data_IF_773414538425
#
_entry.id   IF_773414538425
#
_cell.length_a   1.000
_cell.length_b   1.000
_cell.length_c   1.000
_cell.angle_alpha   90.00
_cell.angle_beta   90.00
_cell.angle_gamma   90.00
#
_symmetry.space_group_name_H-M   'P 1'
#
loop_
_entity.id
_entity.type
_entity.pdbx_description
1 polymer ?
#
# COMPACT_ATOMS: atom_id res chain seq x y z
N UNK A 1 -18.43 3.34 -17.96
CA UNK A 1 -16.67 2.66 -17.79
C UNK A 1 -16.14 3.76 -18.51
N UNK A 2 -16.09 4.13 -19.40
CA UNK A 2 -15.10 4.89 -19.98
C UNK A 2 -14.89 6.40 -19.34
N UNK A 3 -16.10 7.03 -18.68
CA UNK A 3 -15.86 8.16 -17.51
C UNK A 3 -15.35 8.24 -16.53
N UNK A 4 -14.88 6.70 -16.21
CA UNK A 4 -14.27 6.50 -14.95
C UNK A 4 -12.95 6.66 -15.17
N UNK A 5 -12.22 6.54 -16.13
CA UNK A 5 -11.00 6.33 -16.12
C UNK A 5 -10.39 7.54 -17.14
N UNK A 6 -10.96 9.00 -16.75
CA UNK A 6 -10.70 10.63 -17.18
C UNK A 6 -9.24 10.70 -16.80
N UNK A 7 -8.21 9.73 -17.59
CA UNK A 7 -6.85 10.14 -17.32
C UNK A 7 -6.67 11.61 -17.30
N UNK A 8 -5.92 12.88 -16.42
CA UNK A 8 -5.62 13.62 -17.52
C UNK A 8 -4.19 13.58 -18.26
N UNK A 9 -4.75 13.77 -19.57
CA UNK A 9 -3.59 13.47 -20.87
C UNK A 9 -2.98 14.32 -21.03
N UNK A 10 -1.57 14.39 -21.41
CA UNK A 10 -0.64 15.43 -21.94
C UNK A 10 -1.52 16.30 -22.96
N UNK A 11 -0.78 17.52 -22.59
CA UNK A 11 -1.74 18.55 -23.47
C UNK A 11 -2.83 19.25 -22.94
N UNK A 12 -3.29 18.87 -21.64
CA UNK A 12 -4.58 19.37 -20.97
C UNK A 12 -4.11 20.76 -20.20
N UNK A 13 -3.54 20.82 -20.32
CA UNK A 13 -2.78 22.76 -19.73
C UNK A 13 -2.52 23.17 -20.44
N UNK A 14 -2.24 24.33 -20.84
CA UNK A 14 -1.85 25.82 -21.44
C UNK A 14 -0.31 26.09 -21.44
N UNK A 15 0.29 25.07 -19.90
CA UNK A 15 1.78 25.00 -19.68
C UNK A 15 2.01 23.81 -20.24
N UNK A 16 3.75 23.74 -20.25
CA UNK A 16 4.27 22.57 -20.46
C UNK A 16 3.79 21.40 -19.58
N UNK A 17 3.75 20.22 -20.10
CA UNK A 17 2.98 19.53 -19.65
C UNK A 17 3.40 18.42 -18.19
N UNK A 18 2.83 17.96 -17.36
CA UNK A 18 3.10 17.67 -16.13
C UNK A 18 4.17 16.61 -15.93
N UNK A 19 4.72 17.89 -15.82
CA UNK A 19 6.48 16.77 -15.69
C UNK A 19 6.91 16.28 -14.51
N UNK A 20 7.69 15.48 -14.53
CA UNK A 20 8.05 14.14 -13.37
C UNK A 20 8.54 14.87 -12.08
N UNK A 21 8.59 15.62 -11.44
CA UNK A 21 9.17 16.63 -10.52
C UNK A 21 8.18 16.76 -9.22
N UNK A 22 8.87 17.22 -8.17
CA UNK A 22 8.21 17.65 -6.85
C UNK A 22 7.20 18.58 -6.44
N UNK A 23 7.97 19.65 -7.60
CA UNK A 23 7.28 20.66 -7.71
C UNK A 23 5.81 21.11 -8.44
N UNK A 24 5.94 19.78 -9.50
CA UNK A 24 4.72 19.96 -10.13
C UNK A 24 3.55 18.90 -9.40
N UNK A 25 3.95 17.96 -8.17
CA UNK A 25 3.18 17.44 -7.27
C UNK A 25 2.70 18.60 -6.26
N UNK A 26 3.56 19.50 -6.19
CA UNK A 26 3.25 20.62 -4.94
C UNK A 26 2.42 21.57 -5.89
N UNK A 27 2.22 21.79 -6.65
CA UNK A 27 1.23 22.48 -7.42
C UNK A 27 0.25 22.26 -7.44
N UNK A 28 0.47 20.32 -8.06
CA UNK A 28 -1.53 20.15 -7.86
C UNK A 28 -1.70 19.80 -6.85
N UNK A 29 -1.28 20.01 -5.54
CA UNK A 29 -1.63 19.68 -4.32
C UNK A 29 -2.12 20.84 -3.67
N UNK A 30 -1.89 22.08 -4.06
CA UNK A 30 -1.74 23.73 -3.37
C UNK A 30 -2.94 23.96 -3.75
N UNK A 31 -3.68 23.53 -4.98
CA UNK A 31 -5.41 23.57 -5.24
C UNK A 31 -5.94 23.23 -3.97
N UNK A 32 -7.10 23.98 -3.40
CA UNK A 32 -8.13 22.81 -2.38
C UNK A 32 -8.69 21.78 -3.40
N UNK A 33 -8.76 21.04 -3.03
CA UNK A 33 -10.00 20.09 -3.39
C UNK A 33 -11.57 20.25 -3.10
N UNK A 34 -12.15 20.34 -4.29
CA UNK A 34 -13.82 20.52 -4.22
C UNK A 34 -14.18 20.54 -3.02
N UNK A 35 -14.68 21.66 -2.64
CA UNK A 35 -15.84 21.20 -1.68
C UNK A 35 -16.71 22.76 -1.51
N UNK A 36 -18.24 22.25 -1.16
CA UNK A 36 -19.49 23.32 -1.77
C UNK A 36 -18.91 24.73 -0.39
N UNK A 37 -18.01 24.79 0.34
CA UNK A 37 -17.75 25.59 0.86
C UNK A 37 -16.48 26.80 -0.19
N UNK A 38 -15.57 26.36 -0.82
CA UNK A 38 -14.59 26.47 -1.78
C UNK A 38 -15.13 27.19 -2.71
N UNK A 39 -14.84 28.79 -3.13
CA UNK A 39 -15.07 29.00 -4.38
C UNK A 39 -14.53 28.23 -5.61
N UNK A 40 -15.06 28.04 -6.66
CA UNK A 40 -14.81 27.03 -7.96
C UNK A 40 -13.50 27.57 -8.77
N UNK A 41 -13.01 29.22 -8.77
CA UNK A 41 -12.14 29.85 -9.01
C UNK A 41 -10.71 29.37 -8.17
N UNK A 42 -10.98 28.81 -6.71
CA UNK A 42 -9.92 28.68 -5.76
C UNK A 42 -9.63 27.54 -5.93
N UNK A 43 -10.12 26.13 -6.63
CA UNK A 43 -10.12 24.90 -6.93
C UNK A 43 -9.53 24.55 -8.41
N UNK A 44 -9.03 25.14 -8.75
CA UNK A 44 -8.89 25.34 -10.47
C UNK A 44 -7.31 25.25 -10.54
N UNK A 45 -6.58 24.06 -10.62
CA UNK A 45 -5.23 23.67 -11.03
C UNK A 45 -4.55 23.90 -12.62
N UNK A 46 -5.43 24.67 -13.15
CA UNK A 46 -5.27 25.58 -14.57
C UNK A 46 -6.43 25.18 -15.80
N UNK A 47 -6.33 25.20 -17.01
CA UNK A 47 -7.09 25.76 -17.56
C UNK A 47 -7.06 24.51 -19.00
N UNK A 48 -7.92 24.45 -19.36
CA UNK A 48 -7.59 23.77 -21.19
C UNK A 48 -7.76 24.14 -21.62
N UNK A 49 -7.06 24.02 -23.27
CA UNK A 49 -6.68 24.91 -24.39
C UNK A 49 -7.94 26.02 -24.87
N UNK A 50 -8.97 25.28 -24.31
CA UNK A 50 -10.20 26.73 -24.78
C UNK A 50 -10.58 27.55 -23.97
N UNK A 51 -9.40 27.29 -22.84
CA UNK A 51 -10.02 28.50 -21.65
C UNK A 51 -10.83 27.95 -20.19
N UNK A 52 -11.39 26.88 -20.50
CA UNK A 52 -12.53 25.96 -19.88
C UNK A 52 -11.00 26.23 -18.26
N UNK A 53 -11.66 26.15 -16.90
CA UNK A 53 -11.18 25.62 -15.86
C UNK A 53 -11.11 24.21 -15.41
N UNK A 54 -9.84 23.65 -15.02
CA UNK A 54 -9.87 22.15 -14.79
C UNK A 54 -9.18 22.44 -13.11
N UNK A 55 -10.12 21.20 -12.67
CA UNK A 55 -10.10 20.87 -11.12
C UNK A 55 -9.68 19.73 -10.64
N UNK A 56 -8.70 19.71 -9.82
CA UNK A 56 -7.79 18.42 -9.41
C UNK A 56 -9.15 17.15 -9.00
N UNK A 57 -10.12 17.45 -8.83
CA UNK A 57 -11.56 16.58 -9.04
C UNK A 57 -11.82 16.04 -10.26
N UNK A 58 -11.33 16.56 -11.22
CA UNK A 58 -11.57 16.33 -12.54
C UNK A 58 -10.96 14.99 -12.97
N UNK A 59 -9.65 14.72 -12.55
CA UNK A 59 -9.38 13.27 -12.70
C UNK A 59 -9.09 12.24 -11.66
N UNK A 60 -9.06 11.54 -12.14
CA UNK A 60 -8.46 10.20 -10.80
C UNK A 60 -6.97 9.60 -11.69
N UNK A 61 -6.26 10.26 -12.57
CA UNK A 61 -5.36 9.11 -13.17
C UNK A 61 -4.56 10.37 -13.67
N UNK A 62 -3.29 10.39 -13.24
CA UNK A 62 -1.96 11.70 -13.75
C UNK A 62 -0.57 10.88 -14.33
N UNK A 63 -0.92 11.36 -15.76
CA UNK A 63 0.21 10.94 -16.55
C UNK A 63 1.33 12.00 -16.69
N UNK A 64 2.41 11.82 -15.91
CA UNK A 64 3.62 12.69 -15.86
C UNK A 64 4.71 12.47 -17.11
N UNK A 65 4.96 13.61 -17.51
CA UNK A 65 6.08 13.45 -18.85
C UNK A 65 7.36 13.65 -18.10
N UNK A 66 8.26 13.52 -18.90
CA UNK A 66 9.48 13.67 -18.65
C UNK A 66 10.74 12.68 -19.53
N UNK A 67 12.29 12.43 -18.92
CA UNK A 67 12.62 11.09 -19.33
C UNK A 67 12.36 10.21 -18.33
N UNK A 68 12.90 8.71 -19.06
CA UNK A 68 12.41 7.44 -18.28
C UNK A 68 12.91 8.02 -16.90
N UNK A 69 14.47 8.30 -16.74
CA UNK A 69 14.78 8.86 -15.60
C UNK A 69 14.11 9.73 -14.45
N UNK A 70 13.05 10.73 -14.88
CA UNK A 70 12.81 11.20 -14.02
C UNK A 70 10.71 10.34 -13.68
N UNK A 71 10.92 9.95 -14.81
CA UNK A 71 9.03 9.10 -14.67
C UNK A 71 9.30 7.94 -13.37
N UNK A 72 10.61 7.42 -13.10
CA UNK A 72 10.98 6.46 -12.33
C UNK A 72 11.88 6.61 -11.33
N UNK A 73 12.13 8.00 -11.30
CA UNK A 73 13.25 8.70 -9.92
C UNK A 73 12.07 8.16 -8.44
N UNK A 74 13.09 7.26 -7.64
CA UNK A 74 12.65 6.71 -6.59
C UNK A 74 11.82 7.96 -5.78
N UNK A 75 12.50 9.20 -5.66
CA UNK A 75 12.05 9.83 -4.68
C UNK A 75 11.38 10.63 -5.40
N UNK A 76 10.27 10.85 -6.04
CA UNK A 76 9.52 11.36 -7.26
C UNK A 76 8.39 10.23 -6.69
N UNK A 77 8.38 9.05 -7.15
CA UNK A 77 7.12 7.81 -7.33
C UNK A 77 6.72 7.32 -5.80
N UNK A 78 7.62 7.87 -4.48
CA UNK A 78 7.74 7.90 -3.11
C UNK A 78 6.88 9.15 -2.67
N UNK A 79 7.41 10.13 -3.14
CA UNK A 79 6.40 11.57 -3.01
C UNK A 79 4.99 11.41 -3.19
N UNK A 80 4.96 10.86 -4.68
CA UNK A 80 3.33 10.30 -5.18
C UNK A 80 2.93 9.32 -3.86
N UNK A 81 3.07 8.83 -3.48
CA UNK A 81 2.75 7.62 -2.22
C UNK A 81 2.61 8.20 -1.34
N UNK A 82 3.71 9.07 -0.87
CA UNK A 82 3.21 10.43 0.22
C UNK A 82 2.06 10.81 0.40
N UNK A 83 1.83 11.47 -1.13
CA UNK A 83 0.79 12.63 -0.96
C UNK A 83 -0.49 11.22 -1.19
N UNK A 84 -0.67 10.29 -0.97
CA UNK A 84 -1.92 9.60 -1.30
C UNK A 84 -1.98 8.71 -2.97
N UNK A 85 -1.20 9.13 -3.72
CA UNK A 85 -1.50 8.44 -5.33
C UNK A 85 -1.34 7.10 -4.77
N UNK A 86 -1.67 6.53 -5.51
CA UNK A 86 -1.98 4.66 -5.98
C UNK A 86 -1.58 4.83 -7.17
N UNK A 87 0.20 4.06 -7.34
CA UNK A 87 0.30 4.29 -8.94
C UNK A 87 0.20 2.87 -9.12
N UNK A 88 -0.41 2.66 -10.79
CA UNK A 88 -0.37 1.23 -11.22
C UNK A 88 0.82 1.68 -12.14
N UNK A 89 0.97 0.34 -13.17
CA UNK A 89 1.63 0.72 -14.48
C UNK A 89 0.78 0.47 -15.88
N UNK A 90 1.16 1.23 -16.37
CA UNK A 90 0.18 1.29 -17.15
C UNK A 90 0.87 0.88 -19.18
N UNK A 91 0.26 0.32 -20.16
CA UNK A 91 1.60 0.22 -21.62
C UNK A 91 1.35 -0.95 -21.92
N UNK A 92 2.21 -0.89 -22.97
CA UNK A 92 2.28 -2.51 -23.40
C UNK A 92 3.53 -3.19 -22.76
N UNK A 93 3.41 -4.38 -23.63
CA UNK A 93 4.41 -5.22 -22.81
C UNK A 93 6.22 -5.40 -22.77
N UNK A 94 6.19 -3.80 -23.82
CA UNK A 94 7.80 -3.53 -24.06
C UNK A 94 8.28 -2.37 -22.93
N UNK A 95 7.26 -1.61 -23.06
CA UNK A 95 7.14 0.00 -21.99
C UNK A 95 5.99 0.30 -21.23
N UNK A 96 6.26 0.13 -19.82
CA UNK A 96 5.36 0.23 -19.54
C UNK A 96 5.45 1.46 -18.25
N UNK A 97 4.74 2.09 -17.98
CA UNK A 97 4.87 4.10 -17.20
C UNK A 97 4.11 3.36 -16.07
N UNK A 98 4.52 4.70 -15.12
CA UNK A 98 3.90 4.80 -13.85
C UNK A 98 2.76 5.18 -14.28
N UNK A 99 1.37 4.98 -13.72
CA UNK A 99 0.04 5.88 -13.99
C UNK A 99 0.15 6.04 -12.51
N UNK A 100 -0.08 7.18 -11.66
CA UNK A 100 -0.53 7.71 -10.44
C UNK A 100 -1.95 7.76 -10.60
N UNK A 101 -2.79 7.19 -9.77
CA UNK A 101 -3.96 7.57 -9.44
C UNK A 101 -4.15 8.17 -8.21
N UNK A 102 -5.04 9.11 -7.65
CA UNK A 102 -5.81 10.12 -6.74
C UNK A 102 -7.23 9.68 -7.02
N UNK A 103 -7.47 8.33 -5.68
CA UNK A 103 -8.50 7.75 -5.69
C UNK A 103 -9.77 8.52 -5.74
N UNK A 104 -10.77 8.20 -5.95
CA UNK A 104 -12.13 9.43 -5.51
C UNK A 104 -12.36 8.74 -4.67
N UNK A 105 -12.25 7.97 -3.74
CA UNK A 105 -12.79 7.45 -2.57
C UNK A 105 -11.23 6.05 -1.67
N UNK A 106 -11.36 6.03 -1.08
CA UNK A 106 -10.04 5.19 -0.57
C UNK A 106 -11.01 3.93 0.79
N UNK A 107 -10.45 2.34 0.35
CA UNK A 107 -10.60 1.62 1.52
C UNK A 107 -10.02 1.56 2.87
N UNK A 108 -10.61 2.12 3.93
CA UNK A 108 -9.43 2.14 4.93
C UNK A 108 -9.87 0.74 6.04
N UNK A 109 -8.69 0.44 6.45
CA UNK A 109 -9.12 -1.26 7.58
C UNK A 109 -8.70 -0.21 8.77
N UNK A 110 -9.71 0.70 9.97
CA UNK A 110 -9.58 1.08 11.11
C UNK A 110 -9.42 -0.51 12.49
N UNK A 111 -8.78 -0.40 12.99
CA UNK A 111 -8.40 -1.88 14.25
C UNK A 111 -9.35 -2.27 15.17
N UNK A 112 -10.72 -0.74 15.34
CA UNK A 112 -12.05 -1.60 15.48
C UNK A 112 -12.97 -2.07 14.86
N UNK A 113 -12.92 -1.77 13.71
CA UNK A 113 -13.49 -2.78 12.55
C UNK A 113 -12.89 -3.74 12.00
N UNK A 114 -11.46 -3.69 11.77
CA UNK A 114 -10.98 -5.69 11.67
C UNK A 114 -10.93 -6.47 12.73
N UNK A 115 -10.82 -6.07 14.27
CA UNK A 115 -11.23 -6.80 15.02
C UNK A 115 -12.65 -7.50 15.34
N UNK A 116 -13.49 -6.72 15.28
CA UNK A 116 -14.77 -7.08 14.63
C UNK A 116 -15.26 -7.99 13.75
N UNK A 117 -14.26 -8.37 12.76
CA UNK A 117 -14.65 -8.93 11.73
C UNK A 117 -14.53 -10.45 11.54
N UNK A 118 -15.74 -10.73 11.36
CA UNK A 118 -15.81 -12.16 11.60
C UNK A 118 -14.59 -12.97 11.05
N UNK A 119 -14.39 -13.43 9.46
CA UNK A 119 -12.96 -13.74 8.97
C UNK A 119 -11.82 -13.35 9.67
N UNK A 120 -11.66 -12.39 10.16
CA UNK A 120 -11.02 -12.59 10.80
C UNK A 120 -10.63 -12.97 12.58
N UNK A 121 -11.82 -12.62 13.09
CA UNK A 121 -11.26 -13.71 14.37
C UNK A 121 -11.59 -15.15 14.28
N UNK A 122 -12.20 -15.73 12.95
CA UNK A 122 -12.34 -16.82 12.78
C UNK A 122 -10.68 -17.70 12.52
N UNK A 123 -9.91 -16.85 11.38
CA UNK A 123 -8.38 -17.27 11.11
C UNK A 123 -7.90 -16.92 12.39
N UNK A 124 -7.95 -16.09 12.75
CA UNK A 124 -7.13 -16.01 14.59
C UNK A 124 -6.92 -17.11 14.82
N UNK A 125 -8.63 -17.36 15.29
CA UNK A 125 -8.64 -19.16 16.03
C UNK A 125 -7.89 -20.15 15.22
N UNK A 126 -7.87 -20.16 14.24
CA UNK A 126 -7.35 -21.53 13.61
C UNK A 126 -5.40 -21.07 13.89
N UNK A 127 -5.27 -20.09 14.03
CA UNK A 127 -3.78 -20.31 14.79
C UNK A 127 -3.65 -20.48 15.97
N UNK A 128 -4.40 -19.99 16.54
CA UNK A 128 -4.46 -20.46 18.26
C UNK A 128 -4.84 -21.26 18.74
N UNK A 129 -5.09 -22.48 17.50
CA UNK A 129 -5.60 -23.76 18.06
C UNK A 129 -4.64 -24.60 17.67
N UNK A 130 -3.95 -24.42 16.74
CA UNK A 130 -2.51 -24.73 16.61
C UNK A 130 -1.50 -24.11 17.58
N UNK A 131 -1.33 -22.99 18.69
CA UNK A 131 -0.26 -23.02 19.83
C UNK A 131 -0.95 -23.83 20.70
N UNK A 132 -0.04 -25.30 21.21
CA UNK A 132 -0.20 -25.81 22.20
C UNK A 132 -0.14 -26.71 21.85
N UNK A 133 -0.07 -27.69 20.20
CA UNK A 133 0.47 -28.75 19.67
C UNK A 133 2.16 -28.08 19.60
N UNK A 134 3.52 -29.23 19.49
CA UNK A 134 4.57 -29.12 19.25
C UNK A 134 4.57 -28.67 17.52
N UNK A 135 5.09 -27.24 17.23
CA UNK A 135 4.90 -26.54 16.43
C UNK A 135 3.44 -25.63 15.85
N UNK A 136 3.95 -24.26 15.94
CA UNK A 136 2.57 -23.34 14.89
C UNK A 136 3.04 -23.73 14.16
N UNK A 137 2.13 -23.91 12.93
CA UNK A 137 1.64 -24.19 11.61
C UNK A 137 2.37 -23.43 10.75
N UNK A 138 1.74 -21.85 11.42
CA UNK A 138 2.15 -20.69 10.12
C UNK A 138 2.91 -19.69 10.76
N UNK A 139 3.47 -19.25 9.69
CA UNK A 139 4.87 -18.03 10.63
C UNK A 139 4.80 -16.87 9.75
N UNK A 140 4.68 -15.87 9.95
CA UNK A 140 4.53 -14.32 8.90
C UNK A 140 6.11 -13.67 9.65
N UNK A 141 6.34 -13.36 8.38
CA UNK A 141 8.18 -12.64 8.47
C UNK A 141 7.68 -11.19 7.44
N UNK A 142 8.28 -10.67 7.93
CA UNK A 142 8.48 -9.10 7.25
C UNK A 142 9.62 -8.61 6.31
N UNK A 143 9.61 -8.71 5.27
CA UNK A 143 11.24 -7.81 4.82
C UNK A 143 11.88 -9.02 4.74
N UNK A 144 11.30 -10.36 4.79
CA UNK A 144 12.67 -11.63 4.35
C UNK A 144 12.98 -11.79 3.40
N UNK A 145 12.33 -11.90 1.74
CA UNK A 145 12.56 -12.17 0.65
C UNK A 145 11.71 -11.44 -0.16
N UNK A 146 11.73 -10.34 -0.72
CA UNK A 146 11.00 -9.53 -1.38
C UNK A 146 11.11 -9.87 -2.75
N UNK A 147 12.28 -10.42 -3.04
CA UNK A 147 11.92 -11.27 -5.07
C UNK A 147 11.21 -12.81 -4.92
N UNK A 148 11.46 -13.48 -3.66
CA UNK A 148 10.20 -14.64 -3.67
C UNK A 148 9.10 -14.18 -3.55
N UNK A 149 8.67 -13.13 -2.94
CA UNK A 149 7.35 -12.32 -3.00
C UNK A 149 6.89 -11.65 -4.16
N UNK A 150 7.48 -11.21 -4.65
CA UNK A 150 7.46 -11.11 -5.86
C UNK A 150 7.33 -12.07 -7.18
N UNK A 151 7.99 -12.94 -6.54
CA UNK A 151 7.75 -14.02 -7.83
C UNK A 151 5.91 -15.05 -7.37
N UNK A 152 5.98 -14.57 -6.28
CA UNK A 152 4.78 -15.59 -6.14
C UNK A 152 3.29 -14.56 -6.68
N UNK A 153 3.97 -13.21 -6.50
CA UNK A 153 2.65 -12.35 -6.47
C UNK A 153 2.39 -12.85 -8.27
N UNK A 154 3.52 -12.55 -8.52
CA UNK A 154 3.57 -11.81 -10.33
C UNK A 154 2.93 -13.37 -11.05
N UNK A 155 3.50 -14.76 -10.59
CA UNK A 155 2.48 -15.42 -10.82
C UNK A 155 1.20 -15.68 -10.90
N UNK A 156 0.62 -15.77 -9.00
CA UNK A 156 -0.27 -15.47 -8.90
C UNK A 156 -1.20 -14.22 -10.15
N UNK A 157 -0.90 -13.15 -10.34
CA UNK A 157 -1.44 -11.96 -11.05
C UNK A 157 -1.51 -12.64 -12.56
N UNK A 158 -0.59 -13.50 -13.20
CA UNK A 158 -0.56 -13.75 -14.74
C UNK A 158 -1.67 -15.09 -14.39
N UNK A 159 -2.03 -15.96 -13.82
CA UNK A 159 -2.92 -16.85 -13.35
C UNK A 159 -4.40 -16.23 -13.71
N UNK A 160 -4.52 -14.87 -13.19
CA UNK A 160 -5.69 -14.45 -12.75
C UNK A 160 -6.67 -13.39 -13.75
N UNK A 161 -5.00 -12.43 -14.17
CA UNK A 161 -5.47 -11.61 -15.19
C UNK A 161 -4.67 -11.52 -16.62
N UNK A 162 -3.62 -12.61 -16.72
CA UNK A 162 -2.96 -12.59 -18.13
C UNK A 162 -1.51 -11.87 -17.58
N UNK A 163 -1.53 -10.79 -16.70
CA UNK A 163 -0.44 -10.22 -16.60
C UNK A 163 -0.34 -9.82 -15.14
N UNK A 164 0.93 -9.02 -14.60
CA UNK A 164 0.85 -8.54 -13.22
C UNK A 164 1.31 -6.64 -13.63
N UNK A 165 0.24 -6.09 -13.11
CA UNK A 165 0.44 -4.61 -12.97
C UNK A 165 1.70 -4.23 -12.14
N UNK A 166 2.02 -4.84 -11.06
CA UNK A 166 3.08 -4.44 -10.87
C UNK A 166 4.50 -4.88 -10.99
N UNK A 167 5.05 -4.17 -11.54
CA UNK A 167 6.12 -4.58 -12.93
C UNK A 167 7.97 -4.70 -11.70
N UNK A 168 8.63 -5.85 -11.86
CA UNK A 168 10.11 -5.62 -11.18
C UNK A 168 10.73 -4.23 -11.05
N UNK A 169 10.55 -3.38 -12.05
CA UNK A 169 11.30 -1.86 -12.32
C UNK A 169 10.47 -0.56 -11.22
N UNK A 170 9.58 -1.13 -10.85
CA UNK A 170 8.23 -0.42 -9.71
C UNK A 170 9.07 -0.64 -8.57
N UNK A 171 9.27 -1.95 -8.47
CA UNK A 171 9.52 -2.33 -7.02
C UNK A 171 10.83 -1.95 -6.42
N UNK A 172 11.71 -1.97 -8.20
CA UNK A 172 13.13 -1.75 -7.53
C UNK A 172 13.18 -0.31 -7.11
N UNK A 173 12.37 1.02 -7.74
CA UNK A 173 12.10 2.22 -7.68
C UNK A 173 11.46 2.48 -5.99
N UNK A 174 10.73 1.84 -5.59
CA UNK A 174 10.38 1.59 -4.30
C UNK A 174 11.57 0.92 -3.23
N UNK A 175 11.93 -0.24 -3.69
CA UNK A 175 12.84 -0.15 -2.76
C UNK A 175 13.90 0.95 -2.68
N UNK A 176 14.30 1.69 -3.68
CA UNK A 176 15.75 2.52 -3.62
C UNK A 176 15.37 3.47 -2.87
N UNK A 177 13.70 3.70 -2.94
CA UNK A 177 13.54 4.97 -2.27
C UNK A 177 13.68 5.00 -0.67
N UNK A 178 12.84 2.93 -0.28
CA UNK A 178 13.18 2.71 0.85
C UNK A 178 14.74 2.53 1.31
N UNK A 179 15.59 2.15 0.79
CA UNK A 179 16.71 2.57 1.06
C UNK A 179 17.49 3.83 1.77
N UNK A 180 17.00 4.79 1.04
CA UNK A 180 17.12 6.20 1.24
C UNK A 180 16.53 6.58 2.53
N UNK A 181 17.44 6.87 3.81
CA UNK A 181 17.00 7.18 5.06
C UNK A 181 16.60 8.69 5.10
N UNK A 182 16.87 9.42 4.15
CA UNK A 182 16.38 10.68 4.64
C UNK A 182 14.40 10.69 4.17
N UNK A 183 13.95 9.62 3.48
CA UNK A 183 12.79 9.45 3.06
C UNK A 183 12.04 8.70 4.05
N UNK A 184 10.80 9.27 4.19
CA UNK A 184 9.58 8.67 5.32
C UNK A 184 9.34 7.72 4.03
N UNK A 185 9.70 6.78 3.54
CA UNK A 185 8.78 5.44 2.81
C UNK A 185 9.63 4.19 2.90
N UNK A 186 8.89 3.27 3.36
CA UNK A 186 9.84 2.03 4.07
C UNK A 186 8.43 1.18 2.99
N UNK A 187 9.68 0.50 2.09
CA UNK A 187 9.31 -1.29 1.02
C UNK A 187 9.19 -1.89 2.41
N UNK A 188 7.60 -2.75 2.10
CA UNK A 188 7.71 -4.01 2.80
C UNK A 188 7.18 -5.42 1.96
N UNK A 189 8.03 -6.31 2.24
CA UNK A 189 7.32 -7.48 1.71
C UNK A 189 6.83 -8.39 2.82
N UNK A 190 5.41 -9.12 2.82
CA UNK A 190 5.44 -9.95 4.04
C UNK A 190 4.67 -11.26 3.59
N UNK A 191 5.59 -12.42 4.60
CA UNK A 191 5.76 -13.24 3.79
C UNK A 191 4.96 -14.39 5.36
N UNK A 192 4.04 -15.61 4.66
CA UNK A 192 3.06 -16.26 5.70
C UNK A 192 3.55 -17.40 5.35
N UNK A 193 4.40 -18.33 6.25
CA UNK A 193 5.47 -19.45 5.77
C UNK A 193 4.45 -20.75 6.55
N UNK A 194 4.36 -22.29 5.90
CA UNK A 194 3.56 -23.17 6.59
C UNK A 194 4.79 -23.77 7.86
N UNK A 195 5.51 -22.99 7.95
CA UNK A 195 6.94 -24.02 9.13
C UNK A 195 7.49 -22.58 9.72
N UNK A 196 8.31 -22.93 10.23
CA UNK A 196 9.94 -21.95 10.66
C UNK A 196 10.61 -21.86 9.95
N UNK A 197 11.41 -20.85 9.85
CA UNK A 197 12.52 -20.48 8.36
C UNK A 197 14.08 -21.35 9.33
N UNK A 198 14.65 -22.03 8.63
CA UNK A 198 15.90 -22.62 9.41
C UNK A 198 16.81 -21.59 9.63
N UNK A 199 17.34 -21.95 10.93
CA UNK A 199 18.28 -21.34 11.42
C UNK A 199 19.32 -21.15 10.42
N UNK A 200 20.57 -20.10 10.13
CA UNK A 200 21.09 -20.47 8.90
C UNK A 200 22.55 -21.49 9.59
N UNK A 201 22.44 -22.27 8.22
CA UNK A 201 23.71 -23.80 8.41
C UNK A 201 22.74 -24.62 9.01
N UNK A 202 21.99 -24.65 9.16
CA UNK A 202 21.21 -26.38 9.48
C UNK A 202 20.26 -26.75 8.33
N UNK A 203 20.42 -27.73 8.29
CA UNK A 203 20.27 -28.36 7.00
C UNK A 203 18.65 -29.47 7.35
N UNK A 204 17.74 -28.44 7.89
CA UNK A 204 16.00 -28.31 7.95
C UNK A 204 15.89 -28.21 6.64
N UNK A 205 14.38 -29.03 6.22
CA UNK A 205 13.71 -28.51 4.91
C UNK A 205 13.51 -27.13 5.19
N UNK A 206 13.27 -25.97 4.02
CA UNK A 206 12.91 -25.13 3.84
C UNK A 206 11.51 -25.30 3.63
N UNK A 207 10.27 -24.34 4.89
CA UNK A 207 8.98 -24.36 4.87
C UNK A 207 8.76 -23.64 3.70
N UNK A 208 7.25 -23.60 3.20
CA UNK A 208 6.42 -23.03 1.74
C UNK A 208 6.23 -21.72 2.23
N UNK A 209 6.20 -21.03 1.56
CA UNK A 209 5.45 -19.42 1.01
C UNK A 209 4.41 -19.71 0.98
N UNK A 210 3.17 -20.06 1.52
CA UNK A 210 2.15 -19.79 1.76
C UNK A 210 1.11 -19.01 0.88
N UNK A 211 1.73 -17.68 1.71
CA UNK A 211 0.63 -16.78 1.26
C UNK A 211 2.11 -15.21 1.42
N UNK A 212 1.62 -13.78 0.94
CA UNK A 212 2.43 -13.08 1.09
C UNK A 212 1.71 -11.98 0.63
N UNK A 213 2.24 -10.40 0.84
CA UNK A 213 2.07 -9.25 0.18
C UNK A 213 3.17 -8.24 0.00
N UNK A 214 3.11 -7.44 -0.75
CA UNK A 214 3.98 -6.56 -1.05
C UNK A 214 2.83 -5.03 -0.01
N UNK A 215 3.71 -4.33 0.48
CA UNK A 215 2.91 -2.76 0.73
C UNK A 215 3.98 -2.16 1.04
N UNK A 216 3.63 -0.93 1.39
CA UNK A 216 4.20 0.18 1.80
C UNK A 216 3.86 0.81 3.77
N UNK A 217 4.95 1.29 4.20
CA UNK A 217 4.54 2.35 5.24
C UNK A 217 5.14 3.62 4.82
N UNK A 218 4.51 4.91 5.27
CA UNK A 218 4.55 6.17 5.33
C UNK A 218 3.93 6.81 7.12
N UNK A 219 4.98 7.37 7.70
CA UNK A 219 4.75 7.36 9.14
C UNK A 219 4.10 6.41 9.86
N UNK A 220 2.63 6.06 10.30
CA UNK A 220 1.67 5.90 11.14
C UNK A 220 0.55 4.79 10.23
N UNK A 221 1.02 4.53 8.83
CA UNK A 221 0.30 4.35 7.54
C UNK A 221 0.92 3.34 7.31
N UNK A 222 0.05 2.05 6.96
CA UNK A 222 0.72 0.53 6.18
C UNK A 222 -0.55 0.93 4.83
N UNK A 223 -0.23 0.33 3.60
CA UNK A 223 -0.41 0.43 2.34
C UNK A 223 -0.21 -0.47 1.71
N UNK A 224 -1.18 -1.61 1.79
CA UNK A 224 -1.14 -2.86 0.71
C UNK A 224 -1.12 -1.79 -0.60
N UNK A 225 0.02 -3.34 -1.68
CA UNK A 225 -0.10 -2.73 -2.56
C UNK A 225 -0.91 -3.87 -3.53
N UNK A 226 -0.22 -5.28 -3.28
CA UNK A 226 -0.69 -6.55 -3.73
C UNK A 226 -0.38 -7.60 -2.99
N UNK A 227 -0.90 -8.56 -3.13
CA UNK A 227 -0.78 -9.98 -2.62
C UNK A 227 -1.29 -11.16 -3.28
N UNK A 228 -1.08 -12.25 -2.31
CA UNK A 228 -1.17 -13.79 -3.02
C UNK A 228 -1.27 -14.57 -2.24
N UNK A 229 -2.28 -15.96 -2.35
CA UNK A 229 -2.06 -16.91 -1.66
C UNK A 229 -1.63 -18.01 -3.31
N UNK A 230 -1.51 -19.40 -2.10
CA UNK A 230 -1.24 -20.83 -3.08
C UNK A 230 -3.26 -21.09 -3.27
N UNK A 231 -2.91 -21.60 -3.95
CA UNK A 231 -4.49 -21.95 -4.73
C UNK A 231 -5.00 -23.09 -3.79
N UNK A 232 -6.32 -23.35 -3.46
CA UNK A 232 -6.78 -23.81 -3.06
C UNK A 232 -6.65 -24.54 -1.51
N UNK A 233 -6.62 -23.20 -0.57
CA UNK A 233 -6.16 -23.61 0.98
C UNK A 233 -6.97 -21.83 0.75
N UNK A 234 -8.39 -21.68 0.77
CA UNK A 234 -8.95 -20.69 0.98
C UNK A 234 -8.46 -19.62 2.22
N UNK A 235 -8.00 -20.51 3.56
CA UNK A 235 -7.78 -20.29 4.63
C UNK A 235 -6.28 -19.46 4.56
N UNK A 236 -5.12 -19.73 4.26
CA UNK A 236 -3.87 -19.11 4.30
C UNK A 236 -4.15 -17.30 3.85
N UNK A 237 -4.57 -16.84 2.97
CA UNK A 237 -4.79 -15.62 2.75
C UNK A 237 -5.44 -15.03 3.47
N UNK A 238 -6.36 -15.37 4.77
CA UNK A 238 -7.27 -14.95 5.98
C UNK A 238 -6.38 -14.91 7.13
N UNK A 239 -5.32 -15.72 6.87
CA UNK A 239 -4.15 -15.85 8.13
C UNK A 239 -3.38 -15.10 7.91
N UNK A 240 -2.80 -15.01 6.76
CA UNK A 240 -1.82 -14.00 6.68
C UNK A 240 -2.34 -12.37 6.94
N UNK A 241 -3.66 -11.99 6.39
CA UNK A 241 -4.27 -10.59 6.46
C UNK A 241 -4.81 -10.67 7.80
N UNK A 242 -5.15 -11.65 8.61
CA UNK A 242 -5.09 -11.41 9.89
C UNK A 242 -3.82 -11.05 10.55
N UNK A 243 -3.12 -11.75 10.98
CA UNK A 243 -1.66 -11.73 11.46
C UNK A 243 -1.46 -10.59 10.98
N UNK A 244 -1.23 -10.13 9.58
CA UNK A 244 -0.47 -8.88 9.35
C UNK A 244 -1.01 -7.77 9.96
N UNK A 245 -2.83 -7.78 9.83
CA UNK A 245 -3.37 -6.43 10.72
C UNK A 245 -3.50 -6.76 12.17
N UNK A 246 -3.00 -7.69 12.77
CA UNK A 246 -2.28 -7.01 14.01
C UNK A 246 -1.20 -6.98 14.61
N UNK A 247 -0.55 -7.66 13.70
CA UNK A 247 0.89 -6.89 13.83
C UNK A 247 1.09 -5.49 13.81
N UNK A 248 0.29 -4.93 12.94
CA UNK A 248 0.52 -3.83 12.61
C UNK A 248 -0.28 -3.02 13.66
N UNK A 249 -1.46 -2.97 14.02
CA UNK A 249 -1.75 -2.95 15.31
C UNK A 249 -1.24 -2.74 16.43
N UNK A 250 -0.67 -4.10 17.14
CA UNK A 250 0.63 -4.09 17.77
C UNK A 250 1.83 -3.06 17.75
N UNK A 251 2.28 -2.90 16.46
CA UNK A 251 3.36 -1.84 16.04
C UNK A 251 2.76 -0.20 16.14
N UNK A 252 1.41 0.01 16.34
CA UNK A 252 1.17 1.44 16.46
C UNK A 252 0.62 1.73 15.10
N UNK A 253 0.32 1.37 13.87
CA UNK A 253 0.46 1.69 13.00
C UNK A 253 -1.54 2.36 12.89
N UNK A 254 -1.74 3.61 12.60
CA UNK A 254 -3.01 4.41 12.73
C UNK A 254 -4.16 4.01 12.00
N UNK A 255 -3.83 3.52 10.83
CA UNK A 255 -4.81 2.44 10.25
C UNK A 255 -4.17 1.86 8.93
N UNK A 256 -4.93 0.81 8.61
CA UNK A 256 -4.22 -0.02 6.98
C UNK A 256 -5.24 0.85 6.04
N UNK A 257 -4.14 1.01 5.19
CA UNK A 257 -4.96 1.55 3.32
C UNK A 257 -5.01 0.28 2.88
N UNK A 258 -5.87 0.33 2.01
CA UNK A 258 -6.02 -1.12 1.10
C UNK A 258 -6.31 -0.72 -0.08
N UNK A 259 -6.33 0.93 -0.37
CA UNK A 259 -6.64 1.10 -1.79
C UNK A 259 -7.83 1.48 -2.42
N UNK A 260 -8.18 0.75 -3.40
CA UNK A 260 -9.71 0.54 -4.22
C UNK A 260 -10.48 -0.29 -3.62
N UNK A 261 -11.95 0.34 -3.48
CA UNK A 261 -12.57 -0.24 -2.88
C UNK A 261 -14.52 -0.46 -3.54
N UNK A 262 -14.38 -0.32 -4.99
CA UNK A 262 -15.27 -0.02 -5.55
C UNK A 262 -15.54 -1.21 -6.97
N UNK A 263 -14.74 -2.38 -6.80
CA UNK A 263 -14.90 -3.41 -7.61
C UNK A 263 -15.64 -4.43 -6.91
N UNK A 264 -16.27 -5.51 -7.30
CA UNK A 264 -17.18 -6.73 -6.83
C UNK A 264 -15.72 -7.84 -6.23
N UNK A 265 -14.88 -7.60 -7.21
CA UNK A 265 -13.46 -8.79 -6.86
C UNK A 265 -12.73 -7.86 -5.13
N UNK A 266 -13.55 -6.94 -4.63
CA UNK A 266 -12.59 -6.53 -3.77
C UNK A 266 -14.15 -6.82 -2.21
N UNK A 267 -14.56 -7.45 -2.49
CA UNK A 267 -15.80 -8.39 -1.37
C UNK A 267 -14.74 -8.78 0.12
N UNK A 268 -13.72 -9.06 -0.51
CA UNK A 268 -12.79 -9.41 0.78
C UNK A 268 -12.36 -8.52 1.48
N UNK A 269 -12.17 -6.88 1.01
CA UNK A 269 -11.81 -5.76 2.08
C UNK A 269 -13.49 -5.85 2.84
N UNK A 270 -14.29 -5.64 2.39
CA UNK A 270 -15.52 -5.43 3.20
C UNK A 270 -15.74 -6.63 4.31
N UNK A 271 -15.16 -7.76 3.70
CA UNK A 271 -15.10 -8.41 4.72
C UNK A 271 -14.24 -8.40 5.70
N UNK A 272 -13.18 -8.03 5.60
CA UNK A 272 -12.35 -7.58 6.12
C UNK A 272 -12.44 -6.33 7.49
N UNK A 273 -13.71 -5.42 6.88
CA UNK A 273 -14.35 -4.55 8.11
C UNK A 273 -13.61 -3.20 7.35
N UNK A 274 -13.12 -3.43 6.16
CA UNK A 274 -12.64 -1.77 5.91
C UNK A 274 -14.07 -0.65 5.75
N UNK A 275 -13.84 0.57 5.94
CA UNK A 275 -15.04 1.91 5.50
C UNK A 275 -14.33 2.42 4.33
N UNK A 276 -14.89 3.24 3.48
CA UNK A 276 -15.14 3.94 2.20
C UNK A 276 -14.80 4.80 2.84
N UNK A 277 -13.72 5.40 2.66
CA UNK A 277 -13.72 7.24 2.63
C UNK A 277 -13.56 7.77 1.35
N UNK A 278 -13.73 9.39 1.28
CA UNK A 278 -13.48 10.21 -0.16
C UNK A 278 -12.49 10.46 0.13
N UNK A 279 -11.70 10.67 -1.45
CA UNK A 279 -10.38 11.48 -1.16
C UNK A 279 -10.00 12.26 -0.67
N UNK A 280 -11.01 13.15 0.07
CA UNK A 280 -10.32 14.40 0.91
C UNK A 280 -10.63 13.86 2.32
N UNK A 281 -11.24 13.07 2.64
CA UNK A 281 -11.37 12.53 4.38
C UNK A 281 -10.38 11.64 4.44
N UNK A 282 -10.04 10.76 3.19
CA UNK A 282 -8.48 10.25 3.30
C UNK A 282 -7.24 11.22 3.21
N UNK A 283 -7.21 11.94 2.67
CA UNK A 283 -5.94 12.56 2.36
C UNK A 283 -6.29 13.46 3.71
N UNK A 284 -6.48 14.00 3.95
CA UNK A 284 -6.58 14.73 5.74
C UNK A 284 -6.23 13.85 6.76
N UNK A 285 -6.94 12.15 6.71
CA UNK A 285 -6.22 11.41 7.71
C UNK A 285 -4.89 11.00 7.36
N UNK A 286 -4.36 11.25 6.05
CA UNK A 286 -3.27 10.75 5.87
C UNK A 286 -1.76 12.17 5.74
N UNK A 287 -2.80 13.11 5.91
CA UNK A 287 -1.85 14.22 6.25
C UNK A 287 -1.45 14.42 7.78
N UNK A 288 -2.83 13.71 8.84
CA UNK A 288 -2.41 13.48 10.21
C UNK A 288 -1.13 12.78 10.71
N UNK A 289 -1.17 11.44 9.89
CA UNK A 289 -0.26 10.67 10.33
C UNK A 289 1.05 9.93 9.83
N UNK A 290 1.27 10.42 8.30
CA UNK A 290 2.23 9.95 7.88
C UNK A 290 3.22 11.18 8.22
N UNK A 291 3.69 12.11 8.75
CA UNK A 291 4.61 12.77 9.15
C UNK A 291 5.67 13.63 8.29
N UNK A 292 6.49 14.18 8.34
CA UNK A 292 7.21 15.00 7.09
C UNK A 292 7.38 14.19 6.27
N UNK A 293 7.76 14.44 4.74
CA UNK A 293 8.34 13.69 3.52
C UNK A 293 9.82 13.39 3.55
N UNK A 294 9.98 14.76 3.92
CA UNK A 294 11.90 14.52 4.41
C UNK A 294 12.48 14.19 5.70
N UNK A 295 13.16 13.05 6.52
CA UNK A 295 13.61 13.44 7.30
C UNK A 295 14.69 13.84 7.73
N UNK A 296 15.15 14.77 9.27
CA UNK A 296 16.28 14.97 9.69
C UNK A 296 17.43 14.26 10.13
N UNK A 297 18.53 15.06 9.94
CA UNK A 297 19.97 13.80 9.86
C UNK A 297 19.87 13.61 11.43
N UNK A 298 18.78 14.02 12.30
CA UNK A 298 19.06 13.47 13.76
C UNK A 298 19.04 12.40 14.27
N UNK A 299 18.25 11.59 13.16
CA UNK A 299 18.24 10.37 13.30
C UNK A 299 16.87 9.44 13.85
N UNK A 300 16.44 10.69 14.82
CA UNK A 300 15.40 10.26 15.56
C UNK A 300 13.77 10.48 15.15
N UNK A 301 13.69 9.92 12.93
CA UNK A 301 12.67 10.13 12.36
C UNK A 301 11.74 8.59 12.99
N UNK A 302 10.47 9.15 13.27
CA UNK A 302 9.23 8.22 13.82
C UNK A 302 9.17 6.77 13.22
N UNK A 303 9.83 6.59 11.90
CA UNK A 303 9.47 5.75 11.09
C UNK A 303 10.30 4.24 11.29
N UNK A 304 10.28 3.88 12.51
CA UNK A 304 11.23 3.05 13.02
C UNK A 304 10.25 1.63 13.14
N UNK A 305 9.36 1.51 12.90
CA UNK A 305 7.98 0.27 13.71
C UNK A 305 8.04 -0.90 12.69
N UNK A 306 8.66 -0.70 11.41
CA UNK A 306 8.74 -2.21 10.64
C UNK A 306 10.25 -2.16 10.35
N UNK A 307 11.73 -1.79 10.78
CA UNK A 307 12.73 -1.40 9.86
C UNK A 307 13.56 -2.96 9.95
N UNK A 308 13.37 -3.80 10.92
CA UNK A 308 14.53 -4.88 10.56
C UNK A 308 14.15 -6.02 9.67
N UNK A 309 15.06 -6.14 8.83
CA UNK A 309 14.94 -7.30 7.68
C UNK A 309 14.94 -8.50 8.11
N UNK A 310 13.84 -9.36 7.87
CA UNK A 310 13.58 -10.69 8.52
C UNK A 310 13.19 -10.62 10.00
N UNK A 311 11.96 -9.23 10.41
CA UNK A 311 11.14 -9.96 11.81
C UNK A 311 10.20 -10.34 11.78
N UNK A 312 10.71 -11.80 12.83
CA UNK A 312 9.47 -12.43 12.58
C UNK A 312 8.27 -11.86 13.67
N UNK A 313 7.15 -12.13 12.99
CA UNK A 313 6.05 -11.74 14.12
C UNK A 313 5.72 -12.61 15.15
N UNK A 314 5.88 -12.30 16.68
CA UNK A 314 4.96 -12.63 16.90
C UNK A 314 3.98 -13.18 16.97
N UNK A 315 4.01 -14.60 16.80
CA UNK A 315 2.30 -14.95 16.52
C UNK A 315 1.46 -14.65 17.39
N UNK A 316 2.79 -15.51 18.82
CA UNK A 316 1.79 -15.66 19.82
C UNK A 316 1.45 -14.58 20.73
N UNK A 317 2.20 -13.09 20.48
CA UNK A 317 1.77 -11.72 20.98
C UNK A 317 0.59 -11.17 20.02
N UNK A 318 0.34 -11.76 19.14
CA UNK A 318 -0.88 -11.01 17.94
C UNK A 318 -1.94 -12.09 18.61
N UNK A 319 -1.92 -12.90 18.58
CA UNK A 319 -2.77 -13.84 19.41
C UNK A 319 -3.72 -14.00 20.67
N UNK A 320 -2.38 -13.09 21.48
CA UNK A 320 -2.64 -13.29 22.97
C UNK A 320 -4.09 -12.47 23.29
N UNK A 321 -5.01 -12.84 24.13
CA UNK A 321 -6.30 -12.33 24.78
C UNK A 321 -6.25 -11.11 24.75
N UNK A 322 -5.34 -10.11 25.08
CA UNK A 322 -5.02 -8.55 25.51
C UNK A 322 -4.22 -8.07 24.57
N UNK A 323 -5.33 -7.33 23.81
CA UNK A 323 -4.88 -5.88 23.19
C UNK A 323 -5.56 -4.69 23.48
N UNK A 324 -6.46 -5.41 24.26
CA UNK A 324 -7.96 -4.69 24.25
C UNK A 324 -8.46 -4.28 25.75
N UNK A 325 -7.23 -4.85 27.10
CA UNK A 325 -8.01 -4.20 28.30
C UNK A 325 -6.97 -2.77 29.20
N UNK A 326 -5.62 -2.63 28.53
CA UNK A 326 -4.98 -1.54 28.67
C UNK A 326 -5.53 -0.02 28.38
N UNK A 327 -6.15 0.10 27.92
CA UNK A 327 -6.98 1.11 28.10
C UNK A 327 -8.61 1.28 28.50
N UNK A 328 -8.32 1.51 29.37
CA UNK A 328 -10.15 1.78 30.10
C UNK A 328 -9.56 2.97 31.14
#
# INVERSE_FOLDING_TARGET
MEDYFGACRAGVFQQEGFMASEEMVEHLLSAPVDSPTIPVEKTVVGRFRDGSPVRLSSFNYFLFDGTDKQIWDPIFLARLAYEGFFTITTGGSRERIPLPELQPYYGVLDWKNFNQAKPVKKALKRVKSEEGCPGCKYYLYCNRNLKLTYQGLNQYHKDQNGENWMTWKYLEAFKAASDNPKINFRLHSIELYDGPLPEAGTSSAVPNLVAGEIGYGIGKIYTSLSGFNVRGDDGVGWIQLSCLGKWLEYKKYSFWSLGHCYSPQMEYKRQLGHRIYTREEFLQRLKLERGPFRLSDDGHGHNSMLQTSGEACDMAAITAPSLQETFL
#
